data_IF_392706867111
#
_entry.id   IF_392706867111
#
_cell.length_a   1.000
_cell.length_b   1.000
_cell.length_c   1.000
_cell.angle_alpha   90.00
_cell.angle_beta   90.00
_cell.angle_gamma   90.00
#
_symmetry.space_group_name_H-M   'P 1'
#
loop_
_entity.id
_entity.type
_entity.pdbx_description
1 polymer ?
#
# COMPACT_ATOMS: atom_id res chain seq x y z
N UNK A 1 6.63 -4.92 25.31
CA UNK A 1 5.20 -4.50 24.82
C UNK A 1 5.27 -3.44 23.44
N UNK A 2 6.08 -3.70 22.30
CA UNK A 2 6.23 -2.97 21.35
C UNK A 2 4.16 -3.13 20.71
N UNK A 3 4.13 -1.87 21.21
CA UNK A 3 2.32 -1.94 20.80
C UNK A 3 2.32 -1.42 19.13
N UNK A 4 1.32 -2.96 18.82
CA UNK A 4 0.57 -2.60 17.30
C UNK A 4 0.43 -1.38 16.97
N UNK A 5 1.71 -0.40 16.12
CA UNK A 5 1.54 0.87 15.60
C UNK A 5 -0.11 0.04 14.54
N UNK A 6 -1.16 1.24 14.91
CA UNK A 6 -2.11 0.95 14.38
C UNK A 6 -2.40 0.46 12.93
N UNK A 7 -2.50 -0.91 12.73
CA UNK A 7 -2.54 -1.31 10.96
C UNK A 7 -3.26 -0.11 10.47
N UNK A 8 -3.14 0.61 9.30
CA UNK A 8 -3.96 1.22 8.57
C UNK A 8 -4.56 0.48 7.54
N UNK A 9 -6.28 0.69 7.21
CA UNK A 9 -6.70 -0.24 6.15
C UNK A 9 -7.80 0.76 5.41
N UNK A 10 -7.70 0.15 3.85
CA UNK A 10 -8.50 0.67 2.65
C UNK A 10 -8.89 -0.52 2.37
N UNK A 11 -10.68 0.02 1.87
CA UNK A 11 -11.35 -1.13 0.62
C UNK A 11 -10.14 -0.61 -0.89
N UNK A 12 -9.91 -1.66 -1.27
CA UNK A 12 -9.76 -1.24 -2.79
C UNK A 12 -10.62 -2.23 -3.79
N UNK A 13 -11.88 -1.21 -4.46
CA UNK A 13 -12.04 -1.70 -5.71
C UNK A 13 -11.90 -2.15 -6.95
N UNK A 14 -11.44 -3.14 -7.55
CA UNK A 14 -11.34 -3.82 -8.73
C UNK A 14 -11.87 -3.18 -9.79
N UNK A 15 -11.02 -2.51 -11.02
CA UNK A 15 -11.50 -1.60 -12.07
C UNK A 15 -11.18 -2.67 -13.26
N UNK A 16 -11.99 -2.58 -14.40
CA UNK A 16 -12.00 -3.28 -15.28
C UNK A 16 -10.76 -3.26 -15.78
N UNK A 17 -10.29 -2.24 -15.96
CA UNK A 17 -8.89 -1.70 -16.57
C UNK A 17 -7.65 -2.84 -15.75
N UNK A 18 -8.25 -3.09 -14.08
CA UNK A 18 -7.26 -3.90 -13.46
C UNK A 18 -6.49 -5.37 -13.88
N UNK A 19 -7.48 -6.26 -15.07
CA UNK A 19 -7.53 -7.15 -15.29
C UNK A 19 -6.69 -7.52 -16.42
N UNK A 20 -5.87 -8.64 -16.27
CA UNK A 20 -5.03 -8.44 -17.87
C UNK A 20 -5.70 -9.72 -18.75
N UNK A 21 -4.61 -10.06 -19.62
CA UNK A 21 -5.40 -11.34 -20.70
C UNK A 21 -5.38 -12.49 -20.10
N UNK A 22 -4.97 -12.83 -18.98
CA UNK A 22 -5.00 -14.20 -18.40
C UNK A 22 -6.52 -14.15 -17.19
N UNK A 23 -7.27 -13.24 -17.34
CA UNK A 23 -8.52 -13.21 -16.43
C UNK A 23 -8.23 -12.43 -15.16
N UNK A 24 -7.03 -12.16 -14.63
CA UNK A 24 -6.70 -11.78 -13.64
C UNK A 24 -6.25 -10.70 -13.17
N UNK A 25 -5.89 -9.89 -11.76
CA UNK A 25 -5.32 -8.29 -11.87
C UNK A 25 -3.96 -8.84 -12.34
N UNK A 26 -3.49 -7.55 -13.26
CA UNK A 26 -2.37 -7.67 -13.64
C UNK A 26 -1.36 -7.48 -12.57
N UNK A 27 -0.07 -7.83 -12.25
CA UNK A 27 0.66 -7.66 -10.98
C UNK A 27 1.38 -6.39 -10.96
N UNK A 28 1.56 -5.53 -12.19
CA UNK A 28 1.60 -3.85 -11.87
C UNK A 28 0.57 -3.45 -10.57
N UNK A 29 -1.15 -3.45 -10.78
CA UNK A 29 -1.69 -3.49 -9.88
C UNK A 29 -1.71 -3.33 -8.48
N UNK A 30 -0.99 -4.70 -8.17
CA UNK A 30 -0.80 -4.73 -6.70
C UNK A 30 0.19 -3.84 -6.18
N UNK A 31 1.41 -3.18 -6.84
CA UNK A 31 2.62 -2.32 -6.83
C UNK A 31 1.53 -0.91 -6.50
N UNK A 32 0.67 -0.63 -7.58
CA UNK A 32 -0.16 0.22 -7.19
C UNK A 32 -1.20 0.48 -6.16
N UNK A 33 -1.43 -0.32 -5.85
CA UNK A 33 -2.29 -0.62 -4.57
C UNK A 33 -1.58 0.03 -3.33
N UNK A 34 -0.37 -0.77 -3.54
CA UNK A 34 0.45 -1.04 -2.10
C UNK A 34 0.96 0.20 -2.13
N UNK A 35 1.12 1.71 -3.02
CA UNK A 35 1.72 2.93 -3.11
C UNK A 35 0.18 3.77 -2.78
N UNK A 36 -1.34 3.19 -2.94
CA UNK A 36 -2.37 3.99 -2.58
C UNK A 36 -2.50 3.91 -1.26
N UNK A 37 -2.70 2.78 -0.51
CA UNK A 37 -2.55 2.22 1.41
C UNK A 37 -1.61 3.26 1.87
N UNK A 38 -0.79 3.46 0.94
CA UNK A 38 0.98 4.02 1.74
C UNK A 38 0.32 5.42 1.46
N UNK A 39 0.45 6.23 1.28
CA UNK A 39 -0.53 7.52 0.80
C UNK A 39 -1.55 7.61 1.16
N UNK A 40 -2.55 6.69 1.68
CA UNK A 40 -3.83 6.87 2.17
C UNK A 40 -2.99 6.95 3.83
N UNK A 41 -2.49 6.24 4.06
CA UNK A 41 -2.28 6.12 5.84
C UNK A 41 -1.16 7.61 5.98
N UNK A 42 -0.27 8.21 5.11
CA UNK A 42 0.27 8.86 5.21
C UNK A 42 -0.14 10.46 5.28
N UNK A 43 -1.22 10.17 4.39
CA UNK A 43 -2.67 11.37 4.39
C UNK A 43 -3.50 11.65 5.68
N UNK A 44 -3.69 10.55 6.25
CA UNK A 44 -4.49 10.64 7.56
C UNK A 44 -4.18 10.78 8.73
N UNK A 45 -2.33 10.31 8.76
CA UNK A 45 -1.54 11.05 9.98
C UNK A 45 -0.58 12.06 10.05
N UNK A 46 0.07 12.27 8.86
CA UNK A 46 0.91 13.29 9.14
C UNK A 46 -0.15 14.83 8.83
N UNK A 47 1.06 15.82 9.33
CA UNK A 47 0.40 17.29 9.65
C UNK A 47 0.41 17.55 8.16
N UNK A 48 -0.50 18.52 8.20
CA UNK A 48 -0.65 19.43 6.64
C UNK A 48 1.02 19.75 6.05
N UNK A 49 1.72 20.91 7.08
CA UNK A 49 2.87 21.39 6.84
C UNK A 49 3.84 20.21 6.26
N UNK A 50 3.65 18.83 6.64
CA UNK A 50 4.48 17.98 6.54
C UNK A 50 4.40 17.17 4.88
N UNK A 51 3.14 17.45 4.86
CA UNK A 51 2.57 16.69 3.38
C UNK A 51 2.88 17.57 2.28
N UNK A 52 3.37 19.01 2.75
CA UNK A 52 3.36 20.11 1.82
C UNK A 52 5.01 20.22 1.76
N UNK A 53 5.70 19.84 2.48
CA UNK A 53 7.39 19.92 2.94
C UNK A 53 7.93 18.60 2.65
N UNK A 54 7.66 17.52 2.90
CA UNK A 54 8.35 15.98 2.89
C UNK A 54 8.12 15.58 1.56
N UNK A 55 8.80 14.55 0.84
CA UNK A 55 9.12 13.83 -0.33
C UNK A 55 9.71 12.42 0.04
N UNK A 56 8.55 11.46 -0.16
CA UNK A 56 9.67 10.23 0.50
C UNK A 56 9.63 9.22 -1.27
N UNK A 57 10.54 8.41 -1.17
CA UNK A 57 10.72 7.54 -2.38
C UNK A 57 10.57 6.12 -1.94
N UNK A 58 10.01 5.11 -2.67
CA UNK A 58 10.46 4.18 -2.47
C UNK A 58 11.27 3.41 -2.89
N UNK A 59 12.57 3.05 -1.95
CA UNK A 59 14.19 2.48 -2.61
C UNK A 59 13.90 0.93 -3.00
N UNK A 60 12.93 0.16 -2.59
CA UNK A 60 12.83 -0.93 -3.04
C UNK A 60 11.37 -1.89 -2.46
N UNK A 61 11.06 -2.71 -2.89
CA UNK A 61 9.43 -3.40 -2.59
C UNK A 61 9.93 -4.97 -2.64
N UNK A 62 9.58 -5.93 -2.22
CA UNK A 62 8.98 -6.83 -2.45
C UNK A 62 7.30 -7.30 -2.68
N UNK A 63 7.05 -8.43 -3.41
CA UNK A 63 5.62 -8.96 -3.47
C UNK A 63 5.89 -10.32 -4.15
N UNK A 64 5.10 -11.07 -2.65
CA UNK A 64 4.42 -12.38 -2.80
C UNK A 64 3.23 -12.70 -3.07
N UNK A 65 3.18 -12.97 -4.24
CA UNK A 65 1.85 -13.00 -5.01
C UNK A 65 1.29 -14.89 -4.14
N UNK A 66 0.42 -14.71 -3.25
CA UNK A 66 -0.14 -15.98 -2.89
C UNK A 66 -1.15 -16.70 -3.69
N UNK A 67 -1.94 -15.65 -4.17
CA UNK A 67 -3.48 -15.77 -4.74
C UNK A 67 -3.37 -14.84 -5.83
N UNK A 68 -4.19 -15.14 -6.70
CA UNK A 68 -4.41 -14.46 -7.63
C UNK A 68 -6.00 -13.84 -7.35
N UNK A 69 -5.79 -12.34 -7.31
CA UNK A 69 -7.01 -11.53 -7.33
C UNK A 69 -8.36 -11.53 -8.59
N UNK A 70 -9.23 -11.61 -8.36
CA UNK A 70 -10.11 -11.80 -9.91
C UNK A 70 -11.27 -10.46 -10.23
N UNK A 71 -12.12 -10.73 -10.66
CA UNK A 71 -12.71 -9.74 -10.77
C UNK A 71 -14.25 -9.84 -10.09
N UNK A 72 -14.52 -8.84 -9.12
CA UNK A 72 -15.40 -9.31 -8.15
C UNK A 72 -14.97 -9.33 -7.09
N UNK A 73 -13.26 -9.64 -6.95
CA UNK A 73 -13.09 -9.86 -5.12
C UNK A 73 -12.87 -8.21 -4.63
N UNK A 74 -13.21 -8.34 -3.31
CA UNK A 74 -13.39 -7.58 -2.70
C UNK A 74 -11.84 -7.24 -2.03
N UNK A 75 -10.72 -6.11 -2.15
CA UNK A 75 -9.68 -6.31 -1.32
C UNK A 75 -9.66 -5.41 -0.55
N UNK A 76 -8.64 -6.09 0.33
CA UNK A 76 -8.92 -5.32 1.72
C UNK A 76 -7.19 -5.01 1.76
N UNK A 77 -6.46 -3.89 1.20
CA UNK A 77 -5.09 -3.32 1.58
C UNK A 77 -4.94 -2.83 2.75
N UNK A 78 -3.67 -3.47 3.69
CA UNK A 78 -3.23 -3.19 4.81
C UNK A 78 -2.09 -2.83 4.98
N UNK A 79 -1.59 -1.82 5.72
CA UNK A 79 -0.23 -0.92 5.83
C UNK A 79 0.07 -1.23 7.64
N UNK A 80 1.16 -0.83 7.87
CA UNK A 80 1.83 -0.17 9.09
C UNK A 80 3.55 0.35 8.51
N UNK A 81 3.83 1.24 9.62
CA UNK A 81 5.15 1.57 9.64
C UNK A 81 5.83 0.44 10.50
N UNK A 82 7.38 -0.12 10.02
CA UNK A 82 8.00 -1.34 10.74
C UNK A 82 9.13 -0.27 11.19
N UNK A 83 10.36 -0.92 11.31
CA UNK A 83 11.67 -0.12 11.99
C UNK A 83 12.07 1.42 10.89
N UNK A 84 12.48 2.12 12.03
CA UNK A 84 12.53 3.37 11.50
C UNK A 84 13.78 3.88 11.70
N UNK A 85 14.58 4.53 10.53
CA UNK A 85 16.06 5.51 10.80
C UNK A 85 15.76 6.51 10.59
N UNK A 86 17.11 7.78 10.68
CA UNK A 86 16.59 9.04 10.43
C UNK A 86 16.35 8.62 8.97
N UNK A 87 16.70 8.51 8.20
CA UNK A 87 16.68 8.56 6.74
C UNK A 87 15.62 7.85 6.08
N UNK A 88 15.38 6.44 6.47
CA UNK A 88 14.55 5.48 5.55
C UNK A 88 13.78 4.71 6.89
N UNK A 89 12.44 4.44 6.43
CA UNK A 89 12.05 3.12 7.34
C UNK A 89 10.66 2.17 6.70
N UNK A 90 11.20 0.84 7.08
CA UNK A 90 10.32 -0.25 6.56
C UNK A 90 8.69 0.10 6.53
N UNK A 91 8.18 -0.32 5.69
CA UNK A 91 6.84 0.04 5.35
C UNK A 91 6.26 -1.77 4.98
N UNK A 92 5.27 -2.35 5.39
CA UNK A 92 4.26 -3.63 5.73
C UNK A 92 2.95 -3.51 5.06
#
# INVERSE_FOLDING_TARGET
MKTEAERFEIRIEIQSDDIDMQNRVNNVVYLRWVQDVAIAHWSAIAPPEDQEKLVWVVRRHEIDYKRPALRGDSILARTWIGEASRLAFDRH
#
